data_IF_049533708502
#
_entry.id   IF_049533708502
#
_cell.length_a   1.000
_cell.length_b   1.000
_cell.length_c   1.000
_cell.angle_alpha   90.00
_cell.angle_beta   90.00
_cell.angle_gamma   90.00
#
_symmetry.space_group_name_H-M   'P 1'
#
loop_
_entity.id
_entity.type
_entity.pdbx_description
1 polymer ?
#
# COMPACT_ATOMS: atom_id res chain seq x y z
N UNK A 1 0.29 14.74 28.10
CA UNK A 1 1.06 13.85 27.55
C UNK A 1 1.88 13.01 29.04
N UNK A 2 2.30 12.31 28.79
CA UNK A 2 2.82 10.97 30.09
C UNK A 2 4.25 10.29 29.41
N UNK A 3 5.28 10.63 30.66
CA UNK A 3 6.60 10.29 30.22
C UNK A 3 6.83 9.25 31.09
N UNK A 4 7.29 8.20 30.93
CA UNK A 4 7.39 7.00 32.53
C UNK A 4 8.88 6.53 31.89
N UNK A 5 9.86 6.61 32.77
CA UNK A 5 11.17 5.73 33.11
C UNK A 5 10.98 4.54 33.40
N UNK A 6 11.61 3.55 32.42
CA UNK A 6 11.50 2.04 32.86
C UNK A 6 13.01 1.36 32.59
N UNK A 7 13.52 0.55 34.39
CA UNK A 7 14.71 0.35 34.20
C UNK A 7 15.31 -0.32 32.85
N UNK A 8 14.73 -1.12 32.21
CA UNK A 8 14.76 -2.00 31.50
C UNK A 8 13.97 -2.01 30.32
N UNK A 9 14.50 -2.29 28.73
CA UNK A 9 13.63 -2.54 27.95
C UNK A 9 11.94 -3.27 28.19
N UNK A 10 12.28 -3.95 28.87
CA UNK A 10 11.76 -5.31 29.52
C UNK A 10 10.75 -4.91 31.01
N UNK A 11 10.45 -4.26 31.48
CA UNK A 11 10.01 -3.86 32.57
C UNK A 11 9.04 -3.85 32.36
N UNK A 12 8.34 -4.17 33.24
CA UNK A 12 6.71 -4.66 33.42
C UNK A 12 6.32 -3.20 33.58
N UNK A 13 6.66 -1.86 34.59
CA UNK A 13 6.23 -1.20 34.88
C UNK A 13 7.76 0.24 35.24
N UNK A 14 7.71 1.70 35.63
CA UNK A 14 8.43 2.37 35.45
C UNK A 14 7.72 4.10 36.07
N UNK A 15 8.62 4.14 36.98
CA UNK A 15 8.43 5.55 37.63
C UNK A 15 8.35 6.95 36.68
N UNK A 16 7.33 7.27 36.73
CA UNK A 16 6.74 8.73 36.27
C UNK A 16 7.80 9.78 36.19
N UNK A 17 8.10 10.21 34.76
CA UNK A 17 8.90 11.04 35.11
C UNK A 17 8.42 13.01 35.04
N UNK A 18 8.62 13.45 36.38
CA UNK A 18 8.12 14.83 36.47
C UNK A 18 8.86 15.91 35.40
N UNK A 19 8.62 16.53 34.22
CA UNK A 19 8.79 17.18 33.61
C UNK A 19 8.23 18.23 33.43
N UNK A 20 6.65 18.63 34.09
CA UNK A 20 5.89 19.73 34.44
C UNK A 20 6.75 21.43 34.27
N UNK A 21 6.09 21.47 32.52
CA UNK A 21 6.61 22.86 32.60
C UNK A 21 7.43 23.33 31.35
N UNK A 22 8.61 22.44 31.07
CA UNK A 22 9.69 22.00 30.60
C UNK A 22 9.36 21.46 29.56
N UNK A 23 7.88 20.53 28.91
CA UNK A 23 7.84 20.08 27.73
C UNK A 23 7.47 21.42 26.64
N UNK A 24 8.22 21.66 25.57
CA UNK A 24 8.17 22.55 25.24
C UNK A 24 7.74 21.99 23.27
N UNK A 25 7.89 21.01 23.10
CA UNK A 25 7.03 20.00 21.81
C UNK A 25 7.33 18.53 22.03
N UNK A 26 6.45 17.98 21.10
CA UNK A 26 6.65 16.63 21.12
C UNK A 26 6.54 15.94 19.91
N UNK A 27 7.26 15.14 19.60
CA UNK A 27 6.72 14.58 17.73
C UNK A 27 6.62 12.74 17.88
N UNK A 28 5.64 12.05 17.59
CA UNK A 28 6.57 10.54 17.77
C UNK A 28 5.92 10.05 16.22
N UNK A 29 6.44 9.32 15.66
CA UNK A 29 6.45 8.97 14.51
C UNK A 29 6.60 7.78 14.00
N UNK A 30 5.33 7.13 13.63
CA UNK A 30 5.17 5.77 13.33
C UNK A 30 4.89 5.78 12.12
N UNK A 31 6.01 4.85 11.80
CA UNK A 31 6.14 4.03 10.09
C UNK A 31 6.01 2.73 9.90
N UNK A 32 5.70 2.38 8.41
CA UNK A 32 5.95 0.40 8.20
C UNK A 32 7.04 0.49 7.67
N UNK A 33 7.68 1.26 7.21
CA UNK A 33 9.40 1.34 6.62
C UNK A 33 10.14 1.28 7.82
N UNK A 34 10.67 2.48 7.97
CA UNK A 34 11.55 2.83 9.37
C UNK A 34 10.91 2.31 10.93
N UNK A 35 12.08 2.22 12.10
CA UNK A 35 11.80 2.58 12.96
C UNK A 35 10.76 3.58 13.58
N UNK A 36 10.04 3.38 14.67
CA UNK A 36 9.07 4.46 14.84
C UNK A 36 10.23 5.34 15.90
N UNK A 37 9.94 6.48 15.69
CA UNK A 37 11.19 7.59 16.40
C UNK A 37 10.04 8.81 17.12
N UNK A 38 10.48 8.99 18.33
CA UNK A 38 9.94 9.83 19.45
C UNK A 38 10.84 10.92 19.39
N UNK A 39 10.08 12.24 19.52
CA UNK A 39 11.38 13.79 20.00
C UNK A 39 10.88 14.42 20.67
N UNK A 40 11.54 15.16 21.76
CA UNK A 40 10.73 15.36 22.85
C UNK A 40 12.19 16.82 22.72
N UNK A 41 11.48 17.76 23.06
CA UNK A 41 12.07 19.03 23.18
C UNK A 41 11.44 19.58 24.64
N UNK A 42 12.41 19.91 25.42
CA UNK A 42 12.28 20.03 26.96
C UNK A 42 13.20 21.95 27.12
N UNK A 43 12.58 22.05 27.73
CA UNK A 43 13.39 23.70 28.33
C UNK A 43 14.37 22.88 29.20
N UNK A 44 15.24 23.25 29.23
CA UNK A 44 16.63 23.15 30.00
C UNK A 44 17.43 24.54 30.04
N UNK A 45 16.46 25.42 30.35
CA UNK A 45 17.54 27.11 30.98
C UNK A 45 18.23 26.68 32.20
N UNK A 46 18.20 25.62 33.11
CA UNK A 46 18.84 25.47 34.17
C UNK A 46 19.99 24.48 33.94
N UNK A 47 20.27 23.92 32.87
CA UNK A 47 20.58 23.12 32.45
C UNK A 47 20.54 21.62 33.47
N UNK A 48 19.65 21.58 34.23
CA UNK A 48 19.81 20.36 34.95
C UNK A 48 19.33 19.09 34.38
N UNK A 49 19.19 19.12 33.23
CA UNK A 49 18.65 18.14 31.83
C UNK A 49 19.81 17.11 32.21
N UNK A 50 20.70 17.65 31.78
CA UNK A 50 22.05 16.94 31.82
C UNK A 50 22.63 16.07 32.20
N UNK A 51 22.29 16.22 33.45
CA UNK A 51 22.58 15.11 34.69
C UNK A 51 21.44 13.94 35.27
N UNK A 52 20.00 14.00 34.29
CA UNK A 52 19.40 13.22 35.03
C UNK A 52 19.57 11.81 33.92
N UNK A 53 19.69 10.42 34.64
CA UNK A 53 19.72 9.67 34.49
C UNK A 53 18.90 8.64 33.59
N UNK A 54 17.63 9.29 33.46
CA UNK A 54 16.39 8.68 33.27
C UNK A 54 16.64 9.28 31.14
N UNK A 55 16.76 10.46 31.30
CA UNK A 55 17.57 11.09 29.96
C UNK A 55 18.67 10.48 29.43
N UNK A 56 19.77 10.03 30.10
CA UNK A 56 20.95 9.50 29.48
C UNK A 56 20.58 8.64 27.99
N UNK A 57 21.81 8.76 27.16
CA UNK A 57 21.82 7.55 26.09
C UNK A 57 21.92 6.11 26.38
N UNK A 58 20.53 5.58 26.09
CA UNK A 58 20.05 4.04 26.39
C UNK A 58 18.96 3.89 27.55
N UNK A 59 18.56 5.06 28.05
CA UNK A 59 17.46 5.01 28.70
C UNK A 59 16.28 4.60 28.17
N UNK A 60 15.89 3.88 28.69
CA UNK A 60 14.29 3.68 28.52
C UNK A 60 12.66 4.21 29.21
N UNK A 61 12.20 5.06 27.84
CA UNK A 61 11.54 5.29 27.86
C UNK A 61 9.82 5.00 27.37
N UNK A 62 9.07 4.86 28.29
CA UNK A 62 7.80 4.76 28.16
C UNK A 62 7.02 6.04 27.60
N UNK A 63 5.97 6.73 26.49
CA UNK A 63 5.39 7.91 25.73
C UNK A 63 4.16 7.63 25.75
N UNK A 64 3.39 8.12 26.18
CA UNK A 64 1.65 7.92 26.12
C UNK A 64 1.35 9.80 25.78
N UNK A 65 0.41 9.91 24.83
CA UNK A 65 0.26 11.24 24.46
C UNK A 65 -1.25 11.15 23.78
N UNK A 66 -2.43 12.63 24.20
CA UNK A 66 -3.50 12.56 23.42
C UNK A 66 -4.05 13.31 24.50
N UNK A 67 -5.59 13.31 24.73
CA UNK A 67 -6.21 14.18 24.95
C UNK A 67 -6.49 13.43 26.96
N UNK A 68 -7.24 14.44 27.41
CA UNK A 68 -7.31 13.43 29.07
C UNK A 68 -8.69 12.67 28.70
N UNK A 69 -8.67 11.55 29.02
CA UNK A 69 -9.68 10.38 28.87
C UNK A 69 -9.49 9.44 26.80
N UNK A 70 -8.57 9.86 26.28
CA UNK A 70 -8.45 9.48 24.96
C UNK A 70 -6.94 9.50 24.87
N UNK A 71 -6.38 8.82 25.37
CA UNK A 71 -4.68 8.88 25.46
C UNK A 71 -4.24 7.77 24.47
N UNK A 72 -3.51 8.24 23.44
CA UNK A 72 -2.17 6.84 22.48
C UNK A 72 -2.26 5.59 23.59
N UNK A 73 -2.14 4.16 23.56
CA UNK A 73 -1.15 2.78 23.78
C UNK A 73 0.19 3.79 24.67
N UNK A 74 0.32 3.39 25.47
CA UNK A 74 2.17 3.74 25.70
C UNK A 74 2.97 3.34 24.85
N UNK A 75 3.86 3.27 24.16
CA UNK A 75 5.08 3.36 23.12
C UNK A 75 6.34 2.97 23.89
N UNK A 76 7.26 2.10 23.87
CA UNK A 76 8.65 2.04 24.39
C UNK A 76 9.54 2.75 23.69
N UNK A 77 10.18 3.62 23.80
CA UNK A 77 11.17 4.28 23.09
C UNK A 77 12.56 4.15 23.81
N UNK A 78 13.86 4.05 23.28
CA UNK A 78 15.52 4.02 23.69
C UNK A 78 16.06 5.39 23.42
N UNK A 79 16.62 6.16 23.97
CA UNK A 79 16.81 7.36 24.13
C UNK A 79 18.33 7.10 23.49
N UNK A 80 18.25 7.80 21.55
CA UNK A 80 19.38 8.02 21.36
C UNK A 80 20.85 9.05 21.19
N UNK A 81 19.77 9.84 21.11
CA UNK A 81 20.99 11.37 20.75
C UNK A 81 20.19 11.97 21.82
N UNK A 82 20.77 13.45 22.27
CA UNK A 82 20.45 14.41 22.97
C UNK A 82 21.25 15.53 22.43
N UNK A 83 20.28 16.36 21.55
CA UNK A 83 20.72 17.60 21.17
C UNK A 83 20.38 19.40 21.95
N UNK A 84 21.05 20.09 21.66
CA UNK A 84 20.83 21.25 22.36
C UNK A 84 21.74 21.69 23.14
N UNK A 85 21.34 22.68 24.24
CA UNK A 85 21.57 23.17 25.60
C UNK A 85 20.54 23.85 26.27
N UNK A 86 20.30 24.79 26.11
CA UNK A 86 19.42 25.54 26.72
C UNK A 86 17.57 24.89 26.58
N UNK A 87 17.74 24.22 25.37
CA UNK A 87 16.75 23.67 24.44
C UNK A 87 17.21 22.37 24.11
N UNK A 88 16.91 21.44 25.03
CA UNK A 88 17.19 20.10 24.76
C UNK A 88 16.18 18.80 24.19
N UNK A 89 16.48 18.51 22.81
CA UNK A 89 15.76 17.89 22.25
C UNK A 89 16.31 16.43 22.60
N UNK A 90 15.63 15.17 23.01
CA UNK A 90 15.81 14.18 22.99
C UNK A 90 15.42 12.85 22.35
N UNK A 91 15.86 12.58 21.36
CA UNK A 91 15.69 11.83 20.53
C UNK A 91 15.65 9.90 20.78
N UNK A 92 14.36 9.55 20.62
CA UNK A 92 14.40 8.25 21.02
C UNK A 92 13.59 7.05 19.93
N UNK A 93 13.91 6.12 19.75
CA UNK A 93 13.44 4.91 19.00
C UNK A 93 12.53 4.22 19.34
N UNK A 94 12.19 3.41 18.67
CA UNK A 94 11.13 2.07 19.15
C UNK A 94 12.20 0.57 19.67
N UNK A 95 11.94 0.29 20.27
CA UNK A 95 12.67 -1.17 20.51
C UNK A 95 13.06 -2.11 19.59
N UNK A 96 12.30 -1.99 18.11
CA UNK A 96 12.86 -2.55 17.57
C UNK A 96 14.55 -2.21 16.85
N UNK A 97 14.76 -0.93 17.45
CA UNK A 97 16.00 -0.54 17.17
C UNK A 97 17.53 -1.52 17.38
N UNK A 98 17.16 -2.34 19.04
CA UNK A 98 18.03 -3.06 19.11
C UNK A 98 18.29 -4.32 18.70
N UNK A 99 17.64 -4.59 16.89
CA UNK A 99 17.98 -5.57 16.30
C UNK A 99 18.90 -5.09 15.01
N UNK A 100 19.02 -3.93 15.40
CA UNK A 100 19.60 -2.92 14.50
C UNK A 100 21.24 -2.61 14.73
N UNK A 101 21.32 -2.91 15.84
CA UNK A 101 22.71 -2.05 16.97
C UNK A 101 23.76 -3.45 16.11
N UNK A 102 23.77 -4.20 16.13
CA UNK A 102 24.86 -4.96 15.85
C UNK A 102 24.70 -5.88 14.03
N UNK A 103 26.19 -5.87 12.96
CA UNK A 103 25.79 -6.46 12.56
C UNK A 103 26.45 -7.82 12.94
N UNK A 104 25.57 -8.65 12.45
CA UNK A 104 25.86 -10.16 12.23
C UNK A 104 25.70 -11.07 11.35
N UNK A 105 27.30 -11.98 11.35
CA UNK A 105 27.02 -12.83 10.24
C UNK A 105 27.13 -14.51 10.86
N UNK A 106 25.89 -15.15 10.10
CA UNK A 106 25.17 -16.50 10.21
C UNK A 106 24.43 -17.05 9.63
N UNK A 107 24.67 -18.05 9.79
CA UNK A 107 24.17 -19.33 8.47
C UNK A 107 23.46 -20.65 9.48
N UNK A 108 22.49 -20.70 8.36
CA UNK A 108 21.04 -21.62 9.02
C UNK A 108 21.08 -22.82 7.28
N UNK A 109 21.20 -23.78 7.65
CA UNK A 109 20.84 -24.69 6.91
C UNK A 109 19.73 -25.78 6.84
N UNK A 110 19.08 -26.32 5.72
CA UNK A 110 17.69 -26.83 5.64
C UNK A 110 16.67 -26.20 6.22
N UNK A 111 16.23 -24.82 6.30
CA UNK A 111 15.40 -23.73 7.40
C UNK A 111 14.50 -23.27 6.14
N UNK A 112 13.30 -22.99 6.47
CA UNK A 112 12.58 -22.26 5.59
C UNK A 112 12.59 -20.37 6.47
N UNK A 113 12.73 -19.25 5.65
CA UNK A 113 12.60 -18.25 5.82
C UNK A 113 11.96 -18.14 7.33
N UNK A 114 10.88 -18.26 7.18
CA UNK A 114 9.75 -18.05 8.65
C UNK A 114 10.80 -19.07 9.87
N UNK A 115 10.91 -20.07 9.98
CA UNK A 115 11.82 -21.03 10.78
C UNK A 115 12.41 -19.87 11.25
N UNK A 116 13.42 -19.51 10.12
CA UNK A 116 14.71 -18.60 10.89
C UNK A 116 14.24 -17.46 11.30
N UNK A 117 12.91 -16.65 10.87
CA UNK A 117 12.87 -15.48 11.17
C UNK A 117 11.86 -15.31 12.94
N UNK A 118 11.59 -17.23 13.58
CA UNK A 118 11.28 -17.16 14.86
C UNK A 118 12.01 -17.53 15.35
N UNK A 119 13.42 -18.29 14.91
CA UNK A 119 14.28 -18.49 15.88
C UNK A 119 15.15 -16.81 16.27
N UNK A 120 15.41 -15.63 15.21
CA UNK A 120 14.96 -14.30 15.87
C UNK A 120 14.33 -13.92 16.16
N UNK A 121 13.13 -13.44 15.93
CA UNK A 121 12.24 -13.65 17.38
C UNK A 121 12.07 -13.87 19.01
N UNK A 122 12.38 -15.47 18.72
CA UNK A 122 12.88 -15.98 20.43
C UNK A 122 13.90 -15.36 20.85
N UNK A 123 14.64 -14.63 20.02
CA UNK A 123 16.33 -14.14 20.78
C UNK A 123 15.86 -12.57 21.62
N UNK A 124 14.78 -12.29 20.68
CA UNK A 124 14.68 -11.13 21.68
C UNK A 124 13.51 -10.88 22.24
N UNK A 125 13.23 -11.87 22.39
CA UNK A 125 11.74 -12.36 23.40
C UNK A 125 10.17 -12.52 23.01
N UNK A 126 10.28 -12.52 21.64
CA UNK A 126 8.79 -12.52 20.93
C UNK A 126 8.67 -13.92 20.72
N UNK A 127 7.55 -14.43 21.42
CA UNK A 127 7.37 -16.29 21.84
C UNK A 127 5.63 -16.03 21.52
N UNK A 128 5.15 -16.83 21.22
CA UNK A 128 3.81 -17.23 21.01
C UNK A 128 3.18 -15.76 19.92
N UNK A 129 2.06 -15.43 21.06
CA UNK A 129 0.93 -14.59 20.76
C UNK A 129 1.63 -13.41 19.68
N UNK A 130 2.64 -13.22 21.03
CA UNK A 130 3.61 -11.94 20.49
C UNK A 130 4.36 -11.57 19.57
N UNK A 131 4.45 -12.80 18.54
CA UNK A 131 5.05 -13.27 17.42
C UNK A 131 4.00 -13.31 16.24
N UNK A 132 3.47 -12.70 15.46
CA UNK A 132 2.65 -12.98 14.53
C UNK A 132 3.81 -13.00 13.16
N UNK A 133 4.00 -14.47 13.13
CA UNK A 133 4.72 -14.96 11.73
C UNK A 133 4.08 -15.41 10.72
N UNK A 134 4.10 -15.38 9.40
CA UNK A 134 3.71 -15.70 8.33
C UNK A 134 4.37 -16.73 8.13
N UNK A 135 3.35 -18.32 7.71
CA UNK A 135 4.27 -19.37 7.33
C UNK A 135 5.30 -19.36 6.04
N UNK A 136 6.28 -19.97 5.50
CA UNK A 136 6.59 -20.07 4.69
C UNK A 136 6.43 -21.17 4.24
N UNK A 137 6.61 -21.74 2.71
CA UNK A 137 6.67 -23.37 2.58
C UNK A 137 7.79 -23.78 1.96
N UNK A 138 8.48 -22.89 1.20
CA UNK A 138 10.54 -23.17 0.86
C UNK A 138 11.17 -23.06 1.81
N UNK A 139 11.32 -24.61 1.46
CA UNK A 139 12.89 -24.81 2.55
C UNK A 139 14.19 -24.87 2.49
N UNK A 140 15.40 -23.64 2.57
CA UNK A 140 16.17 -23.15 1.78
C UNK A 140 17.18 -24.43 2.19
N UNK A 141 18.62 -24.03 1.35
CA UNK A 141 19.69 -25.10 1.70
C UNK A 141 20.37 -24.63 2.85
N UNK A 142 20.55 -23.17 2.34
CA UNK A 142 21.27 -21.89 3.53
C UNK A 142 20.61 -20.64 2.59
N UNK A 143 20.38 -19.76 4.39
CA UNK A 143 20.19 -18.57 4.59
C UNK A 143 21.37 -17.77 4.86
N UNK A 144 21.89 -17.10 4.72
CA UNK A 144 23.01 -16.84 4.98
C UNK A 144 22.65 -14.96 5.35
N UNK A 145 23.12 -14.70 6.48
CA UNK A 145 23.41 -13.30 7.15
C UNK A 145 24.71 -13.21 7.26
N UNK A 146 25.27 -11.80 6.08
CA UNK A 146 26.83 -11.72 5.82
C UNK A 146 26.82 -10.40 6.15
N UNK A 147 27.52 -9.97 7.53
CA UNK A 147 27.92 -8.60 8.23
C UNK A 147 26.89 -7.81 7.98
N UNK A 148 25.12 -8.20 8.37
CA UNK A 148 24.24 -7.52 8.26
C UNK A 148 23.31 -7.41 9.80
N UNK A 149 23.19 -6.49 10.00
CA UNK A 149 21.88 -5.96 11.49
C UNK A 149 20.85 -7.04 11.34
N UNK A 150 20.03 -7.86 12.41
CA UNK A 150 18.95 -8.60 12.04
C UNK A 150 17.63 -7.88 11.83
N UNK A 151 17.89 -6.30 11.84
CA UNK A 151 16.51 -5.88 11.51
C UNK A 151 16.45 -5.81 10.16
N UNK A 152 18.11 -5.15 9.04
CA UNK A 152 18.27 -5.62 7.97
C UNK A 152 17.93 -6.92 7.22
N UNK A 153 18.53 -7.70 8.17
CA UNK A 153 18.69 -9.25 7.64
C UNK A 153 16.68 -9.56 7.52
N UNK A 154 16.02 -9.57 8.65
CA UNK A 154 14.63 -9.83 8.04
C UNK A 154 13.59 -8.93 7.49
N UNK A 155 13.84 -7.62 7.05
CA UNK A 155 13.77 -6.66 6.08
C UNK A 155 14.25 -7.23 4.53
N UNK A 156 15.47 -7.71 4.56
CA UNK A 156 15.56 -8.53 3.32
C UNK A 156 15.10 -9.71 3.28
N UNK A 157 14.90 -10.39 4.02
CA UNK A 157 13.75 -11.51 4.31
C UNK A 157 12.28 -11.49 3.78
N UNK A 158 11.70 -10.37 4.55
CA UNK A 158 10.66 -9.96 4.53
C UNK A 158 10.04 -9.60 2.98
N UNK A 159 11.10 -8.67 2.09
CA UNK A 159 11.38 -8.15 0.93
C UNK A 159 11.15 -9.10 -0.14
N UNK A 160 11.98 -10.41 0.10
CA UNK A 160 11.74 -11.48 -0.80
C UNK A 160 10.04 -12.46 -0.68
N UNK A 161 9.52 -12.07 -0.19
CA UNK A 161 8.28 -13.19 0.45
C UNK A 161 6.96 -11.73 0.47
N UNK A 162 7.51 -10.60 -0.04
CA UNK A 162 6.61 -9.31 -0.13
C UNK A 162 6.01 -9.28 1.30
N UNK A 163 6.13 -9.67 2.32
CA UNK A 163 6.18 -9.54 4.14
C UNK A 163 6.47 -8.11 4.65
N UNK A 164 6.02 -7.62 5.33
CA UNK A 164 5.91 -6.45 5.91
C UNK A 164 6.61 -6.99 7.72
N UNK A 165 7.54 -6.01 7.44
CA UNK A 165 8.35 -6.45 8.76
C UNK A 165 7.89 -5.24 9.92
N UNK A 166 7.60 -5.14 11.12
CA UNK A 166 7.49 -4.44 12.45
C UNK A 166 7.56 -4.45 13.61
N UNK A 167 7.69 -3.66 14.57
CA UNK A 167 7.44 -4.54 15.73
C UNK A 167 6.64 -3.13 16.55
N UNK A 168 5.54 -3.72 16.93
CA UNK A 168 4.44 -2.63 17.78
C UNK A 168 4.32 -2.95 19.26
N UNK A 169 3.60 -2.10 19.85
CA UNK A 169 2.56 -2.71 21.31
C UNK A 169 2.45 -4.02 21.24
N UNK A 170 1.78 -4.63 19.82
CA UNK A 170 0.79 -6.21 19.68
C UNK A 170 1.96 -6.78 19.85
N UNK A 171 3.12 -6.86 19.49
CA UNK A 171 4.27 -7.75 19.09
C UNK A 171 4.99 -7.28 18.17
N UNK A 172 6.11 -8.69 17.95
CA UNK A 172 6.59 -8.74 16.81
C UNK A 172 5.64 -9.16 15.13
N UNK A 173 5.83 -8.40 14.22
CA UNK A 173 5.22 -8.72 12.78
C UNK A 173 5.59 -9.25 11.50
N UNK A 174 5.81 -10.21 11.38
CA UNK A 174 6.57 -10.78 9.90
C UNK A 174 5.53 -11.54 9.06
N UNK A 175 4.57 -10.75 8.23
CA UNK A 175 3.90 -11.38 7.70
C UNK A 175 3.01 -10.86 6.41
N UNK A 176 2.41 -11.14 4.78
CA UNK A 176 1.97 -11.00 4.40
C UNK A 176 0.97 -9.72 4.82
N UNK A 177 0.75 -8.11 4.19
CA UNK A 177 0.13 -7.07 4.55
C UNK A 177 -1.68 -7.57 4.47
N UNK A 178 -2.20 -7.24 5.79
CA UNK A 178 -3.57 -7.83 5.93
C UNK A 178 -4.33 -6.28 5.36
N UNK A 179 -5.02 -6.34 4.76
CA UNK A 179 -5.90 -4.88 3.88
C UNK A 179 -7.60 -5.52 4.04
N UNK A 180 -8.19 -6.60 4.61
CA UNK A 180 -9.48 -7.10 5.11
C UNK A 180 -9.94 -6.48 6.23
N UNK A 181 -9.21 -5.87 6.85
CA UNK A 181 -9.49 -5.26 8.36
C UNK A 181 -10.65 -4.16 8.20
N UNK A 182 -11.88 -3.50 8.94
CA UNK A 182 -12.78 -2.82 8.84
C UNK A 182 -11.63 -1.29 9.05
N UNK A 183 -11.91 -0.50 8.36
CA UNK A 183 -11.20 0.75 8.63
C UNK A 183 -11.39 1.36 9.79
N UNK A 184 -10.18 1.71 10.81
CA UNK A 184 -10.27 2.26 12.08
C UNK A 184 -11.02 3.40 12.86
N UNK A 185 -10.66 4.51 11.42
CA UNK A 185 -11.09 5.62 11.40
C UNK A 185 -12.36 5.96 10.00
N UNK A 186 -12.52 6.53 9.93
CA UNK A 186 -13.48 7.56 9.01
C UNK A 186 -12.73 9.29 9.03
N UNK A 187 -12.10 9.55 7.94
CA UNK A 187 -11.72 11.27 7.81
C UNK A 187 -12.49 11.64 6.93
N UNK A 188 -13.12 12.53 6.98
CA UNK A 188 -14.03 13.62 6.13
C UNK A 188 -13.12 14.83 5.68
N UNK A 189 -12.91 15.13 4.78
CA UNK A 189 -12.55 16.40 4.28
C UNK A 189 -13.68 16.89 3.86
N UNK A 190 -13.74 18.26 4.36
CA UNK A 190 -15.19 19.19 3.97
C UNK A 190 -13.84 21.03 4.51
N UNK A 191 -15.30 21.69 2.63
CA UNK A 191 -14.33 22.67 2.95
C UNK A 191 -15.08 23.56 3.62
N UNK A 192 -15.98 23.66 4.53
CA UNK A 192 -16.61 24.49 5.83
C UNK A 192 -15.86 24.64 6.59
N UNK A 193 -15.61 25.49 7.37
CA UNK A 193 -14.69 25.64 8.34
C UNK A 193 -15.64 25.01 9.76
N UNK A 194 -14.47 24.25 10.60
CA UNK A 194 -15.67 23.51 11.69
C UNK A 194 -15.88 22.35 11.68
N UNK A 195 -16.27 21.78 10.25
CA UNK A 195 -17.04 20.22 10.38
C UNK A 195 -16.02 18.82 9.59
N UNK A 196 -14.91 19.23 9.19
CA UNK A 196 -13.98 18.51 8.48
C UNK A 196 -12.61 18.10 9.68
N UNK A 197 -12.43 16.93 9.53
CA UNK A 197 -11.07 16.47 10.75
C UNK A 197 -9.83 16.77 9.65
N UNK A 198 -9.89 16.86 8.62
CA UNK A 198 -8.74 17.00 7.43
C UNK A 198 -8.43 18.20 7.30
N UNK A 199 -7.19 18.81 7.79
CA UNK A 199 -6.70 20.28 7.62
C UNK A 199 -5.99 20.52 6.21
N UNK A 200 -5.52 19.96 5.72
CA UNK A 200 -4.90 19.51 4.48
C UNK A 200 -5.16 18.30 3.68
N UNK A 201 -4.71 18.48 2.06
CA UNK A 201 -4.62 17.46 1.40
C UNK A 201 -3.59 17.40 0.46
N UNK A 202 -2.35 16.70 0.39
CA UNK A 202 -1.78 16.84 -0.48
C UNK A 202 -1.72 15.25 -1.30
N UNK A 203 -1.86 15.56 -3.01
CA UNK A 203 -2.22 14.19 -3.49
C UNK A 203 -0.81 14.05 -4.70
N UNK A 204 -0.07 12.80 -4.59
CA UNK A 204 0.82 12.56 -5.37
C UNK A 204 0.49 11.20 -6.10
N UNK A 205 0.26 10.89 -7.11
CA UNK A 205 -0.48 9.59 -8.13
C UNK A 205 0.57 9.99 -8.90
N UNK A 206 1.67 8.27 -8.91
CA UNK A 206 2.46 7.98 -10.30
C UNK A 206 1.53 6.97 -11.26
N UNK A 207 0.80 8.02 -11.98
CA UNK A 207 0.28 7.66 -13.45
C UNK A 207 0.85 6.56 -14.08
N UNK A 208 2.16 6.66 -14.52
CA UNK A 208 3.53 5.57 -14.71
C UNK A 208 3.38 4.72 -14.55
N UNK A 209 3.71 4.42 -13.31
CA UNK A 209 4.04 3.02 -13.20
C UNK A 209 3.14 1.86 -12.64
N UNK A 210 2.23 1.73 -13.39
CA UNK A 210 1.11 0.98 -12.92
C UNK A 210 1.52 -0.40 -14.18
N UNK A 211 1.98 -1.11 -13.51
CA UNK A 211 2.61 -2.69 -13.56
C UNK A 211 1.47 -3.62 -14.25
N UNK A 212 0.87 -3.87 -15.17
CA UNK A 212 -0.06 -4.83 -15.40
C UNK A 212 0.30 -6.49 -15.34
N UNK A 213 1.68 -6.83 -15.30
CA UNK A 213 2.23 -8.29 -15.65
C UNK A 213 3.53 -7.95 -15.21
N UNK A 214 3.85 -8.96 -14.30
CA UNK A 214 5.42 -8.67 -14.22
C UNK A 214 5.66 -10.17 -14.44
N UNK A 215 6.60 -10.39 -15.72
CA UNK A 215 7.66 -11.68 -15.96
C UNK A 215 9.09 -11.65 -14.98
N UNK A 216 9.02 -12.96 -14.50
CA UNK A 216 10.70 -12.99 -14.22
C UNK A 216 11.14 -14.25 -15.20
N UNK A 217 12.81 -14.10 -15.55
CA UNK A 217 13.10 -14.92 -16.33
C UNK A 217 14.46 -15.02 -15.78
N UNK A 218 14.84 -16.57 -15.81
CA UNK A 218 16.15 -17.22 -15.47
C UNK A 218 16.52 -18.46 -15.93
N UNK A 219 17.29 -19.05 -15.34
CA UNK A 219 18.31 -20.30 -15.86
C UNK A 219 18.49 -21.17 -15.02
N UNK A 220 18.12 -22.90 -14.55
CA UNK A 220 18.36 -23.39 -14.05
C UNK A 220 20.26 -23.97 -13.98
N UNK A 221 21.00 -23.44 -13.14
CA UNK A 221 22.36 -23.83 -13.46
C UNK A 221 22.74 -25.73 -13.54
N UNK A 222 21.56 -26.31 -13.12
CA UNK A 222 21.61 -27.85 -13.09
C UNK A 222 20.86 -27.99 -13.89
N UNK A 223 19.88 -28.01 -14.14
CA UNK A 223 19.16 -28.54 -15.65
C UNK A 223 19.56 -27.67 -17.01
N UNK A 224 20.25 -26.80 -16.54
CA UNK A 224 20.69 -25.45 -18.17
C UNK A 224 19.80 -25.11 -18.49
N UNK A 225 18.32 -25.14 -18.70
CA UNK A 225 16.68 -25.27 -19.04
C UNK A 225 16.55 -24.00 -18.49
N UNK A 226 15.55 -22.50 -19.58
CA UNK A 226 15.35 -21.47 -18.97
C UNK A 226 13.67 -21.82 -17.87
N UNK A 227 14.11 -21.04 -16.74
CA UNK A 227 12.91 -20.79 -16.09
C UNK A 227 12.61 -18.96 -16.29
N UNK A 228 11.27 -19.63 -16.38
CA UNK A 228 9.90 -18.49 -16.22
C UNK A 228 9.02 -18.39 -15.86
N UNK A 229 8.27 -17.03 -15.12
CA UNK A 229 7.33 -17.17 -14.21
C UNK A 229 6.90 -15.57 -14.55
N UNK A 230 5.09 -15.54 -14.38
CA UNK A 230 4.50 -14.79 -14.68
C UNK A 230 3.70 -14.37 -13.73
N UNK A 231 3.21 -13.17 -12.91
CA UNK A 231 2.19 -12.56 -12.13
C UNK A 231 1.59 -11.24 -12.80
N UNK A 232 0.39 -11.47 -12.32
CA UNK A 232 -0.86 -10.68 -12.85
C UNK A 232 -2.10 -11.03 -11.62
N UNK A 233 -2.99 -9.55 -12.12
CA UNK A 233 -4.12 -10.00 -10.19
C UNK A 233 -5.22 -11.24 -10.97
N UNK A 234 -5.03 -11.85 -11.94
CA UNK A 234 -6.12 -13.02 -11.63
C UNK A 234 -5.45 -14.03 -11.27
N UNK A 235 -3.88 -14.29 -11.01
CA UNK A 235 -3.12 -15.17 -10.43
C UNK A 235 -2.86 -14.82 -9.15
N UNK A 236 -2.81 -13.62 -8.44
CA UNK A 236 -2.18 -13.29 -7.25
C UNK A 236 -3.34 -13.02 -6.33
N UNK A 237 -3.93 -13.76 -5.59
CA UNK A 237 -5.05 -13.45 -4.52
C UNK A 237 -4.07 -12.76 -3.14
N UNK A 238 -5.47 -11.72 -3.25
CA UNK A 238 -4.87 -10.50 -1.66
C UNK A 238 -6.22 -9.60 -1.53
N UNK A 239 -6.22 -9.02 -0.64
CA UNK A 239 -7.07 -7.98 -0.58
C UNK A 239 -6.21 -6.88 -0.56
N UNK A 240 -7.48 -6.05 -1.61
CA UNK A 240 -6.96 -4.59 -2.28
C UNK A 240 -7.80 -3.56 -1.87
N UNK A 241 -7.19 -2.27 -2.10
CA UNK A 241 -8.06 -1.08 -1.13
C UNK A 241 -8.95 -0.30 -2.02
N UNK A 242 -8.09 -0.18 -3.61
CA UNK A 242 -9.00 0.75 -4.67
C UNK A 242 -9.32 -1.13 -5.61
N UNK A 243 -10.69 -0.74 -6.21
CA UNK A 243 -11.49 -1.87 -7.32
C UNK A 243 -10.99 -1.31 -8.05
N UNK A 244 -10.51 -0.20 -8.90
CA UNK A 244 -10.25 0.11 -10.16
C UNK A 244 -8.49 0.69 -10.56
N UNK A 245 -8.44 0.19 -11.31
CA UNK A 245 -6.88 0.71 -11.73
C UNK A 245 -6.70 1.51 -13.06
N UNK A 246 -6.65 3.02 -13.37
CA UNK A 246 -6.45 3.22 -14.49
C UNK A 246 -5.01 3.22 -15.37
N UNK A 247 -4.97 2.91 -16.40
CA UNK A 247 -4.09 3.13 -17.20
C UNK A 247 -3.74 4.01 -18.13
N UNK A 248 -2.41 4.54 -17.91
CA UNK A 248 -1.60 5.82 -19.19
C UNK A 248 -1.05 4.60 -20.02
N UNK A 249 -1.21 5.21 -21.29
CA UNK A 249 -0.50 4.62 -22.40
C UNK A 249 1.14 5.47 -22.46
N UNK A 250 2.20 5.33 -22.12
CA UNK A 250 3.68 5.79 -22.39
C UNK A 250 3.67 6.25 -23.29
N UNK A 251 3.52 5.65 -24.82
CA UNK A 251 3.61 6.35 -25.71
C UNK A 251 2.92 7.52 -26.63
N UNK A 252 1.46 7.71 -25.90
CA UNK A 252 0.05 8.27 -26.53
C UNK A 252 -0.50 9.37 -25.47
N UNK A 253 0.08 8.99 -24.39
CA UNK A 253 -0.64 9.78 -23.36
C UNK A 253 -2.26 10.02 -23.04
N UNK A 254 -2.86 8.90 -23.60
CA UNK A 254 -4.30 8.33 -23.48
C UNK A 254 -4.02 7.84 -21.71
N UNK A 255 -5.53 8.30 -21.38
CA UNK A 255 -6.04 7.51 -20.47
C UNK A 255 -7.09 6.56 -20.61
N UNK A 256 -7.19 5.50 -20.40
CA UNK A 256 -7.91 4.25 -20.47
C UNK A 256 -8.35 3.39 -19.42
N UNK A 257 -9.74 3.75 -18.69
CA UNK A 257 -9.95 2.42 -17.98
C UNK A 257 -10.19 1.23 -18.21
N UNK A 258 -8.77 0.50 -18.63
CA UNK A 258 -8.61 -0.76 -19.40
C UNK A 258 -8.50 -2.04 -18.09
N UNK A 259 -9.38 -3.38 -18.70
CA UNK A 259 -9.15 -4.03 -17.78
C UNK A 259 -7.99 -4.65 -17.65
N UNK A 260 -6.58 -4.29 -17.00
CA UNK A 260 -5.25 -4.85 -16.41
C UNK A 260 -5.00 -6.18 -17.50
N UNK A 261 -4.00 -5.29 -18.41
CA UNK A 261 -2.95 -6.26 -19.16
C UNK A 261 -2.20 -5.36 -19.52
N UNK A 262 -1.57 -4.00 -20.05
CA UNK A 262 -1.28 -2.88 -21.00
C UNK A 262 0.55 -3.27 -20.49
N UNK A 263 0.80 -3.38 -19.29
CA UNK A 263 2.35 -2.79 -18.89
C UNK A 263 2.88 -4.35 -18.38
N UNK A 264 4.27 -4.86 -19.44
CA UNK A 264 4.92 -6.17 -19.02
C UNK A 264 6.06 -5.39 -18.14
N UNK A 265 6.04 -5.38 -17.07
CA UNK A 265 7.69 -5.30 -16.18
C UNK A 265 8.65 -6.81 -16.39
N UNK A 266 9.32 -6.83 -17.28
CA UNK A 266 10.28 -7.79 -17.36
C UNK A 266 11.59 -7.76 -16.27
N UNK A 267 11.96 -8.86 -15.31
CA UNK A 267 13.23 -8.88 -14.41
C UNK A 267 13.73 -10.33 -14.61
N UNK A 268 15.16 -9.90 -14.40
CA UNK A 268 16.13 -11.35 -14.23
C UNK A 268 15.46 -11.84 -12.80
N UNK A 269 15.41 -13.13 -12.79
CA UNK A 269 15.40 -14.40 -11.65
C UNK A 269 16.73 -14.80 -11.13
N UNK A 270 17.27 -15.43 -10.61
CA UNK A 270 17.92 -16.03 -9.53
C UNK A 270 17.46 -17.60 -8.98
N UNK A 271 16.49 -17.59 -9.56
CA UNK A 271 15.15 -18.95 -9.02
C UNK A 271 15.73 -20.11 -9.52
N UNK A 272 15.94 -21.01 -8.68
CA UNK A 272 16.26 -22.33 -9.30
C UNK A 272 14.83 -23.91 -9.16
N UNK A 273 14.08 -22.74 -9.32
CA UNK A 273 13.34 -24.21 -9.84
C UNK A 273 11.96 -23.01 -10.08
N UNK A 274 10.95 -23.60 -10.80
CA UNK A 274 9.85 -22.79 -11.28
C UNK A 274 8.87 -22.04 -10.33
N UNK A 275 8.64 -23.30 -8.83
CA UNK A 275 8.35 -22.34 -7.57
C UNK A 275 8.31 -21.11 -6.92
N UNK A 276 10.01 -21.18 -6.79
CA UNK A 276 10.44 -19.77 -6.24
C UNK A 276 10.06 -18.87 -7.49
N UNK A 277 10.59 -19.05 -8.84
CA UNK A 277 10.35 -18.51 -9.43
C UNK A 277 8.80 -17.21 -9.66
N UNK A 278 7.93 -17.93 -9.72
CA UNK A 278 6.22 -17.89 -9.88
C UNK A 278 6.06 -17.07 -8.27
N UNK A 279 6.92 -16.99 -7.19
CA UNK A 279 6.77 -16.55 -6.07
C UNK A 279 7.18 -14.84 -5.72
N UNK A 280 8.90 -15.09 -6.85
CA UNK A 280 9.29 -13.60 -7.09
C UNK A 280 8.51 -13.12 -7.90
N UNK A 281 7.73 -13.69 -8.83
CA UNK A 281 6.93 -12.54 -10.20
C UNK A 281 5.65 -11.96 -9.15
N UNK A 282 5.14 -13.08 -8.39
CA UNK A 282 4.21 -12.99 -7.81
C UNK A 282 4.33 -11.77 -6.55
N UNK A 283 5.45 -11.44 -5.46
CA UNK A 283 5.97 -10.75 -5.18
C UNK A 283 6.17 -9.83 -5.47
N UNK A 284 7.13 -9.32 -6.47
CA UNK A 284 7.35 -8.41 -7.73
C UNK A 284 5.84 -7.42 -8.09
N UNK A 285 4.98 -8.14 -8.17
CA UNK A 285 3.55 -7.97 -8.56
C UNK A 285 3.08 -7.18 -7.35
N UNK A 286 3.36 -7.73 -6.62
CA UNK A 286 2.44 -7.07 -5.09
C UNK A 286 3.31 -5.78 -5.00
N UNK A 287 4.33 -5.68 -4.77
CA UNK A 287 5.35 -4.50 -4.87
C UNK A 287 5.00 -3.55 -6.00
N UNK A 288 4.70 -3.62 -6.89
CA UNK A 288 4.36 -2.33 -8.07
C UNK A 288 2.85 -1.57 -7.71
N UNK A 289 2.37 -2.69 -7.06
CA UNK A 289 0.92 -2.09 -7.05
C UNK A 289 0.43 -1.30 -5.56
N UNK A 290 1.46 -1.64 -4.94
CA UNK A 290 1.22 -0.88 -3.52
C UNK A 290 1.50 0.72 -3.82
N UNK A 291 1.98 0.93 -4.74
CA UNK A 291 2.64 2.62 -4.90
C UNK A 291 1.45 3.35 -5.85
N UNK A 292 0.31 2.74 -6.29
CA UNK A 292 -0.62 3.35 -7.31
C UNK A 292 -1.09 4.72 -7.42
N UNK A 293 -1.66 5.18 -5.71
CA UNK A 293 -1.55 6.31 -5.50
C UNK A 293 -1.35 6.64 -3.92
N UNK A 294 -0.99 8.13 -3.83
CA UNK A 294 0.19 8.39 -2.21
C UNK A 294 -0.73 9.50 -2.00
N UNK A 295 -1.43 9.51 -0.68
CA UNK A 295 -1.63 10.75 -0.31
C UNK A 295 -1.44 11.28 1.26
N UNK A 296 -1.02 12.57 1.25
CA UNK A 296 -0.73 13.11 2.69
C UNK A 296 -1.67 14.07 2.92
N UNK A 297 -1.77 13.52 4.15
CA UNK A 297 -3.21 14.59 4.98
C UNK A 297 -2.83 14.91 6.36
N UNK A 298 -3.23 16.15 6.08
CA UNK A 298 -2.75 16.69 7.95
C UNK A 298 -4.15 16.95 8.33
N UNK A 299 -3.95 16.25 9.62
CA UNK A 299 -5.64 16.15 10.46
C UNK A 299 -5.27 16.76 11.73
N UNK A 300 -7.08 17.06 12.81
CA UNK A 300 -6.39 17.64 13.74
C UNK A 300 -6.25 16.65 14.56
N UNK A 301 -5.36 16.72 15.53
CA UNK A 301 -4.82 15.16 16.46
C UNK A 301 -5.84 14.40 16.86
N UNK A 302 -5.36 13.60 16.72
CA UNK A 302 -6.32 12.18 16.80
C UNK A 302 -5.47 10.87 17.34
N UNK A 303 -5.00 10.41 18.07
CA UNK A 303 -4.21 9.48 19.07
C UNK A 303 -4.10 8.50 18.91
N UNK A 304 -5.80 8.34 17.98
CA UNK A 304 -5.93 6.83 17.75
C UNK A 304 -6.11 6.55 16.39
N UNK A 305 -5.16 7.13 15.71
CA UNK A 305 -4.37 7.10 14.36
C UNK A 305 -3.07 6.73 14.69
N UNK A 306 -2.69 5.81 13.73
CA UNK A 306 -1.45 4.72 13.62
C UNK A 306 -0.85 4.22 12.72
N UNK A 307 0.34 4.10 12.30
CA UNK A 307 0.75 3.60 10.80
C UNK A 307 0.03 2.08 11.29
N UNK A 308 0.36 1.30 9.54
CA UNK A 308 -0.48 0.15 9.67
C UNK A 308 -2.05 -0.27 10.04
N UNK A 309 -2.65 0.94 9.60
CA UNK A 309 -3.95 0.44 9.98
C UNK A 309 -4.39 0.95 8.71
N UNK A 310 -5.94 0.73 8.75
CA UNK A 310 -6.81 0.96 7.45
C UNK A 310 -7.58 2.06 7.69
N UNK A 311 -7.57 2.99 7.03
CA UNK A 311 -8.64 4.19 7.36
C UNK A 311 -9.64 4.75 6.18
N UNK A 312 -10.26 5.64 6.09
CA UNK A 312 -11.50 5.57 5.09
C UNK A 312 -11.46 7.09 5.03
N UNK A 313 -11.42 7.76 3.85
CA UNK A 313 -11.37 8.75 3.33
C UNK A 313 -12.32 9.80 2.49
N UNK A 314 -12.99 10.50 2.83
CA UNK A 314 -14.34 10.89 2.26
C UNK A 314 -14.37 12.54 1.91
N UNK A 315 -15.09 12.45 1.18
CA UNK A 315 -15.10 14.36 0.63
C UNK A 315 -14.23 14.96 -0.09
N UNK A 316 -12.86 14.25 -0.62
CA UNK A 316 -12.01 15.01 -1.66
C UNK A 316 -12.33 15.12 -2.78
N UNK A 317 -12.84 13.96 -3.22
CA UNK A 317 -13.23 13.85 -4.38
C UNK A 317 -13.33 12.07 -4.97
N UNK A 318 -14.25 11.93 -6.08
CA UNK A 318 -14.75 10.29 -6.20
C UNK A 318 -13.98 9.33 -6.29
N UNK A 319 -12.50 9.94 -6.93
CA UNK A 319 -11.63 9.11 -7.54
C UNK A 319 -10.74 8.61 -5.81
N UNK A 320 -10.58 10.03 -5.48
CA UNK A 320 -9.85 9.86 -4.34
C UNK A 320 -10.18 9.48 -2.92
N UNK A 321 -11.54 9.35 -2.93
CA UNK A 321 -12.54 9.07 -1.57
C UNK A 321 -12.34 7.60 -1.69
N UNK A 322 -12.17 6.87 -0.47
CA UNK A 322 -12.10 5.33 -0.06
C UNK A 322 -11.26 4.60 1.17
N UNK A 323 -11.43 3.33 0.94
CA UNK A 323 -9.94 3.05 1.66
C UNK A 323 -8.24 3.34 1.78
N UNK A 324 -7.31 3.53 2.55
CA UNK A 324 -5.97 4.40 2.40
C UNK A 324 -5.87 3.51 3.58
N UNK A 325 -4.38 2.44 3.34
CA UNK A 325 -3.43 1.97 4.23
C UNK A 325 -2.61 3.28 4.87
N UNK A 326 -2.39 3.49 6.28
CA UNK A 326 -1.75 4.24 6.26
C UNK A 326 -0.32 3.52 6.88
N UNK A 327 0.50 4.40 5.63
CA UNK A 327 2.08 4.45 5.61
C UNK A 327 3.03 4.80 6.81
N UNK A 328 2.40 6.00 7.09
CA UNK A 328 2.97 6.69 8.32
C UNK A 328 2.21 7.36 9.03
N UNK A 329 2.15 7.85 10.16
CA UNK A 329 1.60 8.62 10.80
C UNK A 329 2.57 9.41 12.32
N UNK A 330 2.31 10.84 11.80
CA UNK A 330 3.31 12.04 12.29
C UNK A 330 2.90 12.19 13.58
N UNK A 331 2.51 12.05 14.91
CA UNK A 331 1.99 13.44 15.36
C UNK A 331 2.73 14.28 16.12
N UNK A 332 2.30 15.07 16.50
CA UNK A 332 2.95 16.57 16.31
C UNK A 332 2.50 17.70 17.50
N UNK A 333 2.81 17.48 18.41
CA UNK A 333 2.17 18.47 19.54
C UNK A 333 3.17 19.79 19.80
N UNK A 334 2.81 20.44 19.85
CA UNK A 334 3.37 21.95 19.97
C UNK A 334 2.74 23.17 20.64
N UNK A 335 3.20 24.41 20.82
CA UNK A 335 2.60 25.67 21.06
C UNK A 335 1.49 25.55 20.77
N UNK A 336 1.10 25.47 19.22
CA UNK A 336 0.12 25.61 18.29
C UNK A 336 -1.24 24.68 18.49
N UNK A 337 -1.13 23.46 18.95
CA UNK A 337 -1.94 22.57 19.49
C UNK A 337 -1.39 21.13 18.92
N UNK A 338 -2.39 19.85 18.46
CA UNK A 338 -1.95 18.98 18.15
C UNK A 338 -2.32 18.39 16.72
N UNK A 339 -1.73 18.02 15.56
CA UNK A 339 -1.95 17.42 14.36
C UNK A 339 -1.40 16.31 14.47
N UNK A 340 -1.39 15.19 13.48
CA UNK A 340 -1.48 14.23 12.85
C UNK A 340 -0.78 14.66 11.25
N UNK A 341 0.01 14.17 10.87
CA UNK A 341 1.19 14.38 9.48
C UNK A 341 0.78 12.73 9.08
N UNK A 342 0.00 12.36 8.17
CA UNK A 342 -0.39 10.87 7.92
C UNK A 342 0.05 10.93 6.35
N UNK A 343 1.09 9.75 5.78
CA UNK A 343 0.81 9.41 4.51
C UNK A 343 0.31 7.90 4.17
N UNK A 344 -0.36 8.43 3.26
CA UNK A 344 -1.44 7.27 2.91
C UNK A 344 -0.94 6.72 1.44
N UNK A 345 -1.45 4.79 1.59
CA UNK A 345 -0.70 4.20 0.16
C UNK A 345 -2.32 3.12 -0.11
N UNK A 346 -2.46 3.21 -1.07
CA UNK A 346 -4.20 2.76 -1.94
C UNK A 346 -3.34 2.11 -3.21
N UNK A 347 -3.66 1.32 -3.60
CA UNK A 347 -2.99 -0.06 -4.63
C UNK A 347 -3.94 0.85 -5.71
N UNK A 348 -5.37 0.81 -5.91
CA UNK A 348 -6.15 1.31 -7.06
C UNK A 348 -6.81 2.58 -6.92
N UNK A 349 -7.81 2.79 -7.66
CA UNK A 349 -8.22 4.58 -7.86
C UNK A 349 -9.81 3.62 -7.06
N UNK A 350 -10.79 5.07 -6.71
CA UNK A 350 -11.75 4.91 -6.09
C UNK A 350 -12.96 4.16 -7.07
N UNK A 351 -14.14 4.05 -6.52
CA UNK A 351 -14.77 3.56 -7.39
C UNK A 351 -15.60 4.83 -8.96
N UNK A 352 -15.06 4.99 -10.06
CA UNK A 352 -15.29 5.81 -10.90
C UNK A 352 -16.70 5.25 -11.53
N UNK A 353 -17.49 5.66 -11.13
CA UNK A 353 -18.62 4.83 -11.70
C UNK A 353 -18.74 3.93 -12.30
N UNK A 354 -20.31 2.80 -12.17
CA UNK A 354 -20.50 1.55 -12.47
C UNK A 354 -19.35 0.85 -13.48
N UNK A 355 -18.43 0.07 -12.96
CA UNK A 355 -17.97 -1.12 -14.08
C UNK A 355 -19.28 -1.47 -14.56
N UNK A 356 -19.35 -0.67 -15.89
CA UNK A 356 -20.36 -1.10 -16.95
C UNK A 356 -20.03 -2.51 -17.35
N UNK A 357 -20.79 -3.57 -16.41
CA UNK A 357 -20.15 -4.96 -16.47
C UNK A 357 -20.72 -5.26 -18.38
N UNK A 358 -19.86 -5.85 -19.35
CA UNK A 358 -20.38 -5.88 -20.50
C UNK A 358 -21.27 -6.24 -20.42
N UNK A 359 -22.54 -5.84 -20.82
CA UNK A 359 -23.74 -6.32 -21.35
C UNK A 359 -23.50 -7.59 -21.48
N UNK A 360 -23.55 -9.03 -21.00
CA UNK A 360 -23.60 -10.27 -22.16
C UNK A 360 -24.45 -10.69 -22.42
N UNK A 361 -25.08 -8.99 -23.42
CA UNK A 361 -25.42 -9.55 -24.80
C UNK A 361 -24.18 -10.73 -25.36
N UNK A 362 -24.97 -11.71 -25.52
CA UNK A 362 -24.13 -13.11 -26.71
C UNK A 362 -23.94 -12.91 -28.09
N UNK A 363 -22.69 -12.00 -28.41
CA UNK A 363 -22.42 -11.41 -29.86
C UNK A 363 -22.91 -12.35 -30.58
N UNK A 364 -24.03 -12.28 -31.66
CA UNK A 364 -25.03 -12.62 -32.50
C UNK A 364 -23.86 -13.96 -33.09
N UNK A 365 -24.07 -14.65 -32.84
CA UNK A 365 -23.85 -15.96 -33.40
C UNK A 365 -24.83 -16.85 -34.12
N UNK A 366 -25.56 -16.04 -35.16
CA UNK A 366 -26.20 -16.12 -36.00
C UNK A 366 -25.18 -15.42 -37.16
N UNK A 367 -25.01 -17.02 -37.72
CA UNK A 367 -24.00 -16.82 -39.19
C UNK A 367 -24.81 -15.80 -39.86
N UNK A 368 -24.94 -15.09 -40.70
CA UNK A 368 -25.39 -14.47 -41.48
C UNK A 368 -26.67 -15.54 -42.40
N UNK A 369 -27.74 -15.21 -42.27
CA UNK A 369 -28.95 -16.17 -43.01
C UNK A 369 -28.83 -16.05 -44.65
N UNK A 370 -27.98 -16.97 -45.78
CA UNK A 370 -27.62 -16.38 -46.83
C UNK A 370 -28.98 -15.64 -47.56
N UNK A 371 -28.98 -14.10 -47.71
CA UNK A 371 -29.74 -13.55 -48.04
C UNK A 371 -29.40 -13.64 -49.33
N UNK A 372 -30.57 -14.19 -49.83
CA UNK A 372 -30.66 -14.63 -51.67
C UNK A 372 -30.10 -13.41 -52.24
N UNK A 373 -29.36 -13.99 -53.49
CA UNK A 373 -28.15 -12.94 -54.30
C UNK A 373 -28.80 -11.82 -55.01
N UNK A 374 -28.57 -10.27 -54.22
CA UNK A 374 -28.89 -9.33 -54.94
C UNK A 374 -28.82 -9.18 -56.71
N UNK A 375 -29.71 -9.55 -57.25
CA UNK A 375 -29.77 -9.55 -58.58
C UNK A 375 -30.10 -7.82 -59.12
N UNK A 376 -28.96 -7.21 -59.64
CA UNK A 376 -29.57 -5.91 -60.27
C UNK A 376 -29.85 -5.95 -61.54
N UNK A 377 -31.10 -5.20 -62.00
CA UNK A 377 -32.22 -5.22 -63.24
C UNK A 377 -32.06 -3.71 -63.14
N UNK A 378 -31.31 -3.60 -64.75
CA UNK A 378 -31.65 -2.42 -65.43
C UNK A 378 -33.50 -2.19 -66.10
N UNK A 379 -34.14 -1.43 -65.02
CA UNK A 379 -35.51 -1.08 -65.27
C UNK A 379 -35.69 0.36 -66.50
N UNK A 380 -35.96 0.25 -67.85
CA UNK A 380 -36.57 1.09 -68.78
C UNK A 380 -37.41 1.56 -68.36
N UNK A 381 -37.58 2.81 -68.45
CA UNK A 381 -39.02 3.17 -68.42
C UNK A 381 -40.08 3.23 -69.90
N UNK A 382 -40.80 2.78 -70.12
CA UNK A 382 -41.46 2.53 -71.31
C UNK A 382 -41.93 4.15 -72.43
N UNK A 383 -42.36 4.81 -71.31
CA UNK A 383 -42.85 6.15 -71.92
C UNK A 383 -41.87 7.51 -72.45
N UNK A 384 -40.43 6.96 -71.40
CA UNK A 384 -39.32 8.36 -70.92
C UNK A 384 -37.96 7.62 -72.01
N UNK A 385 -38.05 6.15 -71.91
CA UNK A 385 -36.74 5.69 -72.56
C UNK A 385 -35.82 5.90 -71.35
N UNK A 386 -35.42 6.16 -70.07
CA UNK A 386 -34.21 6.73 -69.56
C UNK A 386 -34.38 5.27 -68.50
N UNK A 387 -32.99 4.91 -68.29
CA UNK A 387 -32.69 3.77 -67.52
C UNK A 387 -32.22 4.47 -65.96
N UNK A 388 -32.94 3.23 -64.90
CA UNK A 388 -32.58 3.71 -63.78
C UNK A 388 -32.42 2.02 -63.39
N UNK A 389 -31.31 1.62 -62.64
CA UNK A 389 -30.88 0.00 -61.96
C UNK A 389 -31.55 0.35 -60.52
N UNK A 390 -32.55 -1.12 -60.77
CA UNK A 390 -33.17 -1.51 -59.28
C UNK A 390 -32.38 -2.77 -58.82
N UNK A 391 -32.35 -2.62 -57.16
CA UNK A 391 -31.73 -3.98 -56.84
C UNK A 391 -33.02 -4.61 -55.87
N UNK A 392 -33.19 -5.61 -56.27
CA UNK A 392 -34.27 -6.43 -55.54
C UNK A 392 -33.61 -7.97 -55.04
N UNK A 393 -34.26 -8.27 -53.67
CA UNK A 393 -33.92 -9.14 -53.20
C UNK A 393 -35.00 -10.16 -53.50
N UNK A 394 -34.63 -11.24 -54.15
CA UNK A 394 -36.22 -11.74 -54.70
C UNK A 394 -37.35 -11.21 -55.46
N UNK A 395 -38.34 -10.77 -54.78
CA UNK A 395 -39.57 -10.31 -55.91
C UNK A 395 -40.24 -8.93 -55.04
N UNK A 396 -38.87 -8.48 -54.33
CA UNK A 396 -39.46 -7.59 -53.36
C UNK A 396 -38.25 -6.32 -53.81
N UNK A 397 -38.51 -5.33 -54.20
CA UNK A 397 -38.08 -4.12 -54.54
C UNK A 397 -37.19 -3.54 -53.02
N UNK A 398 -35.97 -3.22 -52.63
CA UNK A 398 -35.65 -2.32 -51.59
C UNK A 398 -35.19 -0.83 -51.87
N UNK A 399 -35.98 0.04 -51.15
CA UNK A 399 -35.76 1.02 -50.85
C UNK A 399 -36.69 2.26 -51.92
N UNK A 400 -37.98 1.70 -51.58
CA UNK A 400 -39.00 3.00 -51.89
C UNK A 400 -39.37 3.53 -50.78
N UNK A 401 -38.80 4.32 -50.47
CA UNK A 401 -39.25 5.59 -49.58
C UNK A 401 -40.78 5.95 -49.64
N UNK A 402 -41.88 5.65 -48.68
CA UNK A 402 -42.86 6.27 -48.88
C UNK A 402 -43.00 7.91 -47.88
N UNK A 403 -43.62 8.34 -49.19
CA UNK A 403 -43.02 10.16 -48.73
C UNK A 403 -44.24 10.40 -47.49
N UNK A 404 -45.07 9.62 -46.84
CA UNK A 404 -45.85 10.33 -45.72
C UNK A 404 -45.33 9.78 -44.47
N UNK A 405 -44.57 9.07 -44.25
CA UNK A 405 -44.32 8.69 -42.80
C UNK A 405 -42.80 9.04 -42.57
N UNK A 406 -42.57 10.24 -42.07
CA UNK A 406 -41.49 10.79 -41.70
C UNK A 406 -41.05 10.75 -40.69
N UNK A 407 -40.51 9.07 -40.53
CA UNK A 407 -39.94 8.49 -39.22
C UNK A 407 -39.41 7.52 -39.42
N UNK A 408 -38.41 6.96 -39.34
CA UNK A 408 -38.04 5.43 -39.34
C UNK A 408 -37.36 5.19 -37.94
N UNK A 409 -37.47 4.34 -37.08
CA UNK A 409 -37.61 4.34 -35.96
C UNK A 409 -35.80 3.55 -35.03
N UNK A 410 -35.14 4.12 -34.79
CA UNK A 410 -33.52 3.92 -34.41
C UNK A 410 -33.71 1.89 -34.12
N UNK A 411 -32.62 1.88 -35.01
CA UNK A 411 -31.84 0.57 -34.47
C UNK A 411 -31.25 0.05 -33.02
#
# INVERSE_FOLDING_TARGET
>A
MRITSLTDERAASGAPINLDGRVLAFSYEDSALKADQASLQLDNFDLSLFDSPQLAGGAVLEVSWGYPGNMAPPRRVVVRKLKGFQTLTVEGQATSVLMNLQAKTRSWSGKRRSDVVRELAAEYGFIGEAADIGDTSEVLEAVHQSYETDARFLRRLAAREEFEFFVDDSGFHWRARNQTPAPTRVLTWYSDAGRGEVMSVNVESDLVRRVGRVDVKGRDPLAKAPIAASANSDTVPRSTLGELVEVVDPETGFTSLQQRNATVSAHPTAATTPEAANREAEARFRAAERDTVKLSLQVVGDPTLRAKTIIEVRGISRALSGKYYVAEAKHVINASGYVVDLKLTRDGLGSTEKAARPQGGQPNRGAPTPGGAMKSIEVVDPESGGTRVEFRRGDSVIGAEDPETGTSVPR
#
